data_IF_920961440603
#
_entry.id   IF_920961440603
#
_cell.length_a   1.000
_cell.length_b   1.000
_cell.length_c   1.000
_cell.angle_alpha   90.00
_cell.angle_beta   90.00
_cell.angle_gamma   90.00
#
_symmetry.space_group_name_H-M   'P 1'
#
loop_
_entity.id
_entity.type
_entity.pdbx_description
1 polymer ?
#
# COMPACT_ATOMS: atom_id res chain seq x y z
N UNK A 1 -26.56 14.36 -20.84
CA UNK A 1 -25.80 14.41 -19.92
C UNK A 1 -23.98 13.59 -20.09
N UNK A 2 -23.17 15.00 -19.67
CA UNK A 2 -21.65 14.43 -19.97
C UNK A 2 -21.26 13.78 -19.11
N UNK A 3 -21.09 12.21 -19.68
CA UNK A 3 -20.25 10.87 -18.50
C UNK A 3 -18.91 12.39 -17.85
N UNK A 4 -19.54 11.85 -16.34
CA UNK A 4 -18.67 12.92 -15.62
C UNK A 4 -17.03 12.62 -15.65
N UNK A 5 -16.26 13.31 -15.55
CA UNK A 5 -14.18 13.02 -16.62
C UNK A 5 -14.41 12.28 -15.02
N UNK A 6 -13.18 11.30 -15.14
CA UNK A 6 -12.54 10.45 -14.25
C UNK A 6 -11.18 9.73 -14.49
N UNK A 7 -10.23 10.35 -14.32
CA UNK A 7 -8.74 10.20 -14.78
C UNK A 7 -8.63 9.61 -13.32
N UNK A 8 -8.16 8.22 -13.03
CA UNK A 8 -7.91 7.92 -11.63
C UNK A 8 -6.13 7.11 -12.04
N UNK A 9 -5.32 8.05 -11.31
CA UNK A 9 -4.32 7.24 -11.35
C UNK A 9 -3.87 6.48 -10.14
N UNK A 10 -2.91 5.40 -10.46
CA UNK A 10 -2.43 4.71 -9.66
C UNK A 10 -0.93 4.83 -9.31
N UNK A 11 -0.56 4.74 -8.39
CA UNK A 11 0.96 5.10 -7.98
C UNK A 11 1.43 3.97 -6.86
N UNK A 12 2.44 3.62 -7.27
CA UNK A 12 3.37 2.74 -6.43
C UNK A 12 4.92 3.79 -5.76
N UNK A 13 4.74 3.36 -4.47
CA UNK A 13 5.62 4.39 -3.74
C UNK A 13 6.66 3.35 -2.71
N UNK A 14 7.66 3.67 -2.27
CA UNK A 14 8.56 3.24 -0.74
C UNK A 14 8.26 3.87 -0.37
N UNK A 15 8.54 3.36 1.15
CA UNK A 15 8.68 3.81 2.84
C UNK A 15 9.90 3.20 2.87
N UNK A 16 11.07 4.05 3.37
CA UNK A 16 11.85 3.52 4.46
C UNK A 16 12.87 4.48 4.98
N UNK A 17 13.71 3.94 6.05
CA UNK A 17 14.38 5.42 7.14
C UNK A 17 13.28 5.33 8.21
N UNK A 18 13.72 6.28 8.48
CA UNK A 18 12.63 6.88 9.75
C UNK A 18 11.53 7.44 9.32
N UNK A 19 11.06 7.40 8.02
CA UNK A 19 9.69 7.53 7.85
C UNK A 19 8.95 6.33 7.83
N UNK A 20 9.37 4.75 8.03
CA UNK A 20 8.57 3.68 8.52
C UNK A 20 7.84 3.83 10.34
N UNK A 21 8.16 4.98 10.95
CA UNK A 21 7.54 5.31 12.25
C UNK A 21 6.51 6.27 11.97
N UNK A 22 6.07 6.71 10.74
CA UNK A 22 5.18 7.52 10.29
C UNK A 22 4.01 6.79 10.40
N UNK A 23 2.60 6.89 11.03
CA UNK A 23 1.66 6.44 10.73
C UNK A 23 0.53 6.21 9.52
N UNK A 24 0.02 5.18 9.33
CA UNK A 24 -0.70 5.64 8.17
C UNK A 24 -1.36 6.85 7.85
N UNK A 25 -1.70 7.79 8.58
CA UNK A 25 -2.47 9.28 8.29
C UNK A 25 -1.19 10.04 8.33
N UNK A 26 -0.70 9.79 8.95
CA UNK A 26 0.40 10.40 8.98
C UNK A 26 1.26 10.36 6.94
N UNK A 27 1.63 9.24 6.53
CA UNK A 27 1.45 9.25 5.23
C UNK A 27 0.52 9.72 4.13
N UNK A 28 -0.89 9.39 4.49
CA UNK A 28 -1.99 10.17 4.03
C UNK A 28 -1.62 11.58 3.56
N UNK A 29 -1.75 12.29 4.89
CA UNK A 29 -1.46 13.78 4.78
C UNK A 29 -0.18 14.16 4.26
N UNK A 30 1.10 13.27 3.96
CA UNK A 30 2.14 13.82 3.09
C UNK A 30 1.68 13.44 2.04
N UNK A 31 1.01 12.77 1.18
CA UNK A 31 0.56 12.80 0.04
C UNK A 31 -0.07 13.42 -0.24
N UNK A 32 -1.47 13.95 0.64
CA UNK A 32 -2.39 14.93 0.30
C UNK A 32 -1.32 16.85 0.66
N UNK A 33 -0.57 16.58 1.14
CA UNK A 33 0.27 17.89 0.65
C UNK A 33 1.67 18.06 -0.48
N UNK A 34 1.74 16.89 -0.85
CA UNK A 34 2.93 16.60 -1.79
C UNK A 34 1.94 16.80 -3.32
N UNK A 35 0.88 16.05 -3.10
CA UNK A 35 -0.34 16.47 -4.51
C UNK A 35 -0.68 17.87 -4.35
N UNK A 36 -0.61 18.91 -3.60
CA UNK A 36 -1.15 20.09 -3.66
C UNK A 36 -0.14 20.77 -4.32
N UNK A 37 1.24 20.65 -3.65
CA UNK A 37 2.55 21.62 -4.06
C UNK A 37 2.80 21.13 -5.32
N UNK A 38 2.70 20.02 -5.18
CA UNK A 38 2.78 19.55 -7.24
C UNK A 38 1.95 20.09 -8.16
N UNK A 39 0.55 20.96 -7.43
CA UNK A 39 -0.39 21.31 -8.60
C UNK A 39 -1.21 20.14 -9.36
N UNK A 40 -1.14 18.89 -8.32
CA UNK A 40 -1.88 17.86 -9.00
C UNK A 40 -3.36 17.97 -8.95
N UNK A 41 -4.38 18.13 -9.88
CA UNK A 41 -5.89 18.51 -9.70
C UNK A 41 -6.35 17.30 -9.27
N UNK A 42 -6.42 17.48 -7.93
CA UNK A 42 -7.17 16.26 -6.84
C UNK A 42 -8.70 16.20 -7.21
N UNK A 43 -9.45 15.35 -7.39
CA UNK A 43 -10.96 15.60 -7.38
C UNK A 43 -11.58 15.70 -5.76
N UNK A 44 -11.94 16.29 -5.09
CA UNK A 44 -12.97 16.50 -4.14
C UNK A 44 -13.64 15.48 -4.23
N UNK A 45 -13.96 15.41 -2.75
CA UNK A 45 -15.63 14.83 -2.40
C UNK A 45 -16.81 15.27 -2.45
N UNK A 46 -17.98 15.23 -3.04
CA UNK A 46 -19.24 15.99 -2.57
C UNK A 46 -19.64 15.59 -1.04
N UNK A 47 -20.35 16.91 -0.68
CA UNK A 47 -20.64 16.62 1.10
C UNK A 47 -20.06 18.10 1.69
N UNK A 48 -20.51 18.08 2.72
CA UNK A 48 -19.87 19.49 3.93
C UNK A 48 -19.05 19.61 4.20
N UNK A 49 -18.18 18.18 4.36
CA UNK A 49 -16.42 18.61 4.58
C UNK A 49 -15.65 17.80 3.13
N UNK A 50 -15.89 18.38 1.84
CA UNK A 50 -14.83 17.99 0.96
C UNK A 50 -13.61 17.62 1.12
N UNK A 51 -13.65 16.04 0.98
CA UNK A 51 -12.05 15.38 1.13
C UNK A 51 -11.38 14.82 -0.04
N UNK A 52 -9.78 15.18 -0.40
CA UNK A 52 -9.39 14.87 -1.82
C UNK A 52 -9.52 13.26 -1.86
N UNK A 53 -9.78 12.86 -3.44
CA UNK A 53 -10.06 11.62 -3.53
C UNK A 53 -8.56 10.74 -3.78
N UNK A 54 -8.22 10.42 -2.41
CA UNK A 54 -7.04 9.86 -2.33
C UNK A 54 -7.17 8.59 -1.56
N UNK A 55 -7.00 7.08 -2.39
CA UNK A 55 -7.60 6.06 -1.53
C UNK A 55 -5.73 4.87 -1.22
N UNK A 56 -6.00 4.61 -0.23
CA UNK A 56 -4.66 3.22 -0.10
C UNK A 56 -5.40 2.21 0.12
N UNK A 57 -5.25 0.93 -0.78
CA UNK A 57 -6.11 -0.40 -0.65
C UNK A 57 -5.40 -0.69 0.55
N UNK A 58 -4.45 -0.84 0.99
CA UNK A 58 -3.68 -1.28 2.73
C UNK A 58 -3.36 -0.12 2.96
N UNK A 59 -3.53 -0.41 4.47
CA UNK A 59 -2.70 0.61 5.53
C UNK A 59 -1.49 -0.48 5.80
N UNK A 60 -0.05 0.25 5.65
CA UNK A 60 0.48 -0.11 6.16
C UNK A 60 1.12 0.07 7.59
N UNK A 61 1.52 -1.00 8.38
CA UNK A 61 1.86 -0.83 10.21
C UNK A 61 3.44 0.13 10.06
N UNK A 62 3.40 0.54 11.45
CA UNK A 62 4.31 1.44 11.60
C UNK A 62 5.45 0.69 11.98
N UNK A 63 6.51 0.94 11.89
CA UNK A 63 7.86 0.42 12.00
C UNK A 63 8.30 -0.47 10.76
N UNK A 64 7.49 -0.43 10.12
CA UNK A 64 7.55 -1.76 8.76
C UNK A 64 8.13 -0.40 7.87
N UNK A 65 8.97 -0.88 7.21
CA UNK A 65 9.78 -0.53 5.31
C UNK A 65 8.73 -1.23 4.37
N UNK A 66 8.75 -0.32 3.35
CA UNK A 66 7.57 -0.70 2.41
C UNK A 66 8.50 -0.39 1.06
N UNK A 67 8.80 -0.97 -0.20
CA UNK A 67 9.29 -1.06 -1.43
C UNK A 67 8.04 -0.73 -2.60
N UNK A 68 6.97 -1.20 -2.63
CA UNK A 68 6.07 -1.15 -3.16
C UNK A 68 4.24 -0.76 -2.87
N UNK A 69 3.81 -0.06 -2.03
CA UNK A 69 2.77 0.09 -1.67
C UNK A 69 1.96 1.09 -2.83
N UNK A 70 0.62 0.80 -2.73
CA UNK A 70 0.11 1.62 -3.84
C UNK A 70 -0.99 2.24 -3.08
N UNK A 71 -0.91 4.04 -4.15
CA UNK A 71 -1.90 4.46 -3.93
C UNK A 71 -2.61 4.95 -4.89
N UNK A 72 -4.14 5.14 -4.50
CA UNK A 72 -4.53 5.78 -6.01
C UNK A 72 -5.38 7.31 -5.58
N UNK A 73 -5.40 8.15 -6.78
CA UNK A 73 -5.52 9.44 -6.82
C UNK A 73 -6.36 9.85 -8.11
N UNK A 74 -8.28 10.55 -7.79
CA UNK A 74 -9.03 10.79 -8.86
C UNK A 74 -8.51 12.08 -9.10
N UNK A 75 -8.31 12.45 -10.00
CA UNK A 75 -8.04 13.72 -11.00
C UNK A 75 -9.07 14.69 -11.44
N UNK A 76 -9.59 15.67 -11.11
CA UNK A 76 -10.45 16.78 -11.21
C UNK A 76 -10.54 17.09 -12.90
N UNK A 77 -9.29 17.35 -13.63
CA UNK A 77 -9.13 17.56 -15.09
C UNK A 77 -7.88 17.20 -15.62
N UNK A 78 -7.77 16.08 -16.72
CA UNK A 78 -6.90 15.47 -17.24
C UNK A 78 -5.29 16.13 -17.11
N UNK A 79 -3.93 15.01 -16.52
CA UNK A 79 -3.08 15.51 -16.59
C UNK A 79 -2.18 14.38 -17.08
N UNK A 80 -1.18 14.67 -17.86
CA UNK A 80 -0.33 13.13 -18.44
C UNK A 80 0.13 12.49 -16.98
N UNK A 81 -0.03 11.69 -17.37
CA UNK A 81 0.44 10.67 -15.90
C UNK A 81 2.07 11.11 -15.63
N UNK A 82 2.66 11.06 -16.83
CA UNK A 82 4.17 11.67 -16.75
C UNK A 82 4.92 12.81 -16.13
N UNK A 83 3.55 13.73 -16.31
CA UNK A 83 4.01 14.64 -15.83
C UNK A 83 3.16 14.86 -13.99
N UNK A 84 2.25 14.19 -13.66
CA UNK A 84 2.10 14.04 -12.34
C UNK A 84 3.02 13.23 -11.83
N UNK A 85 3.85 12.14 -12.43
CA UNK A 85 5.02 11.68 -11.72
C UNK A 85 5.92 12.58 -11.20
N UNK A 86 5.82 13.20 -12.74
CA UNK A 86 7.33 14.27 -12.75
C UNK A 86 7.16 15.16 -11.12
N UNK A 87 6.00 15.68 -11.51
CA UNK A 87 5.83 17.31 -10.40
C UNK A 87 5.72 16.01 -8.71
N UNK A 88 5.17 15.10 -8.69
CA UNK A 88 5.07 14.51 -7.37
C UNK A 88 6.29 13.72 -6.70
N UNK A 89 7.31 13.24 -7.53
CA UNK A 89 8.43 13.01 -7.31
C UNK A 89 9.33 14.33 -6.57
N UNK A 90 9.39 15.62 -6.98
CA UNK A 90 9.73 16.85 -6.64
C UNK A 90 9.09 17.26 -5.77
N UNK A 91 7.66 17.19 -4.99
CA UNK A 91 7.35 17.38 -4.01
C UNK A 91 7.14 16.00 -2.54
N UNK A 92 7.70 15.30 -3.24
CA UNK A 92 7.84 13.79 -1.67
C UNK A 92 8.98 14.29 -1.06
N UNK A 93 9.00 14.12 0.15
CA UNK A 93 9.92 14.11 1.50
C UNK A 93 11.02 12.78 1.28
N UNK A 94 12.02 13.35 1.73
CA UNK A 94 13.03 12.14 1.99
C UNK A 94 12.55 10.91 2.65
N UNK A 95 12.69 9.84 1.91
CA UNK A 95 12.67 8.29 2.69
C UNK A 95 10.55 7.93 2.16
N UNK A 96 10.42 8.92 1.34
CA UNK A 96 9.05 8.48 0.43
C UNK A 96 9.54 8.63 -1.09
N UNK A 97 9.59 7.45 -1.83
CA UNK A 97 9.97 7.79 -3.50
C UNK A 97 8.63 6.89 -4.10
N UNK A 98 8.85 7.67 -5.16
CA UNK A 98 7.36 7.22 -6.21
C UNK A 98 8.20 6.68 -7.34
N UNK A 99 7.70 4.98 -6.71
CA UNK A 99 8.25 3.53 -7.79
C UNK A 99 7.58 3.82 -9.34
N UNK A 100 6.08 3.80 -9.79
CA UNK A 100 5.34 3.61 -10.20
C UNK A 100 4.64 4.42 -10.18
N UNK A 101 3.95 4.98 -11.54
CA UNK A 101 3.34 5.77 -11.86
C UNK A 101 1.94 5.47 -12.99
N UNK A 102 0.81 4.96 -13.40
CA UNK A 102 0.39 4.75 -14.06
C UNK A 102 -1.32 5.16 -14.16
N UNK A 103 -1.99 4.85 -15.27
CA UNK A 103 -3.80 4.81 -15.49
C UNK A 103 -4.16 4.02 -14.55
N UNK A 104 -4.90 4.20 -13.57
CA UNK A 104 -5.84 2.77 -13.21
C UNK A 104 -6.65 2.54 -13.99
N UNK A 105 -6.88 1.39 -13.86
CA UNK A 105 -8.52 0.67 -14.86
C UNK A 105 -9.70 1.24 -14.21
N UNK A 106 -10.82 1.37 -15.06
CA UNK A 106 -11.77 2.08 -15.18
C UNK A 106 -12.76 1.36 -13.47
N UNK A 107 -13.20 1.43 -12.72
CA UNK A 107 -14.05 1.10 -11.46
C UNK A 107 -13.84 1.44 -10.23
N UNK A 108 -13.71 0.28 -9.89
CA UNK A 108 -13.57 0.40 -8.17
C UNK A 108 -11.73 0.54 -7.93
N UNK A 109 -12.18 1.16 -7.04
CA UNK A 109 -10.92 1.06 -6.02
C UNK A 109 -9.95 -0.52 -6.06
N UNK A 110 -8.60 -0.13 -6.21
CA UNK A 110 -7.95 -1.57 -6.38
C UNK A 110 -7.94 -2.51 -5.53
N UNK A 111 -8.26 -3.75 -5.57
CA UNK A 111 -8.11 -5.13 -4.14
C UNK A 111 -6.55 -5.26 -4.16
N UNK A 112 -6.41 -5.38 -2.73
CA UNK A 112 -4.83 -6.19 -2.29
C UNK A 112 -5.12 -7.94 -3.20
N UNK A 113 -4.25 -8.09 -3.88
CA UNK A 113 -4.14 -9.75 -4.56
C UNK A 113 -2.98 -10.57 -3.47
N UNK A 114 -2.16 -9.59 -3.22
CA UNK A 114 -0.80 -10.37 -2.89
C UNK A 114 0.24 -9.30 -2.04
N UNK A 115 0.57 -9.83 -0.97
CA UNK A 115 1.05 -8.99 -0.10
C UNK A 115 2.55 -10.05 0.03
N UNK A 116 3.93 -9.47 0.04
CA UNK A 116 5.27 -9.77 0.61
C UNK A 116 5.89 -9.33 1.39
N UNK A 117 6.29 -10.81 2.53
CA UNK A 117 6.85 -9.69 3.78
C UNK A 117 8.40 -9.95 3.67
N UNK A 118 9.28 -9.69 3.58
CA UNK A 118 10.61 -9.60 3.83
C UNK A 118 11.16 -9.47 4.57
N UNK A 119 11.41 -10.16 5.71
CA UNK A 119 11.87 -10.36 7.30
C UNK A 119 13.18 -11.05 7.34
N UNK A 120 14.26 -9.66 7.62
CA UNK A 120 15.34 -9.92 7.78
C UNK A 120 16.28 -9.96 9.61
N UNK A 121 17.21 -10.26 9.72
CA UNK A 121 17.95 -10.42 11.43
C UNK A 121 17.61 -11.62 12.27
N UNK A 122 17.05 -11.83 11.56
CA UNK A 122 16.44 -13.32 12.29
C UNK A 122 17.48 -14.27 13.07
N UNK A 123 18.80 -14.18 12.63
CA UNK A 123 19.68 -15.13 12.74
C UNK A 123 19.30 -16.54 12.96
N UNK A 124 19.65 -17.29 14.23
CA UNK A 124 19.10 -18.35 14.21
C UNK A 124 17.86 -18.82 14.36
N UNK A 125 16.93 -18.16 14.36
CA UNK A 125 15.59 -18.06 14.21
C UNK A 125 14.89 -18.44 12.73
N UNK A 126 16.08 -18.65 12.03
CA UNK A 126 15.45 -18.27 10.33
C UNK A 126 15.04 -20.08 10.12
N UNK A 127 13.88 -20.58 10.14
CA UNK A 127 13.47 -21.59 9.91
C UNK A 127 14.09 -22.25 8.99
N UNK A 128 14.43 -23.46 9.17
CA UNK A 128 14.98 -24.65 7.90
C UNK A 128 14.22 -24.69 6.41
N UNK A 129 14.78 -25.15 5.89
CA UNK A 129 14.38 -25.57 4.27
C UNK A 129 13.01 -26.24 4.64
N UNK A 130 13.49 -27.23 5.32
CA UNK A 130 12.89 -28.14 6.14
C UNK A 130 11.17 -28.02 6.51
N UNK A 131 11.37 -27.05 7.61
CA UNK A 131 10.23 -26.54 8.02
C UNK A 131 9.30 -26.39 7.05
N UNK A 132 10.15 -25.21 5.88
CA UNK A 132 9.15 -23.77 5.25
C UNK A 132 8.24 -25.32 4.25
N UNK A 133 9.23 -26.21 3.79
CA UNK A 133 8.81 -27.36 2.84
C UNK A 133 7.55 -27.99 3.97
N UNK A 134 7.53 -28.64 5.16
CA UNK A 134 6.70 -28.89 5.80
C UNK A 134 5.37 -28.39 6.18
N UNK A 135 5.65 -26.89 6.36
CA UNK A 135 4.24 -26.01 6.39
C UNK A 135 3.43 -25.80 4.67
N UNK A 136 4.47 -25.83 4.43
CA UNK A 136 3.79 -25.55 2.95
C UNK A 136 2.76 -26.91 2.45
N UNK A 137 2.99 -27.96 2.59
CA UNK A 137 2.77 -29.19 2.57
C UNK A 137 1.40 -29.72 3.26
N UNK A 138 1.39 -29.13 4.43
CA UNK A 138 -0.07 -28.98 5.50
C UNK A 138 -1.04 -28.85 4.17
N UNK A 139 -2.40 -29.06 4.69
CA UNK A 139 -3.78 -28.99 4.10
C UNK A 139 -4.33 -27.37 5.07
N UNK A 140 -4.00 -27.72 6.47
CA UNK A 140 -4.71 -26.95 7.44
C UNK A 140 -3.36 -25.78 8.20
N UNK A 141 -3.26 -24.71 8.71
CA UNK A 141 -2.52 -24.45 9.50
C UNK A 141 -3.61 -23.25 10.11
N UNK A 142 -3.74 -23.55 11.38
CA UNK A 142 -4.56 -22.78 12.71
C UNK A 142 -4.11 -22.37 13.15
N UNK A 143 -4.19 -20.94 13.12
CA UNK A 143 -3.93 -19.71 14.05
C UNK A 143 -4.80 -19.00 14.61
N UNK A 144 -4.63 -18.71 16.56
CA UNK A 144 -5.67 -18.63 16.81
C UNK A 144 -5.70 -16.71 17.27
N UNK A 145 -6.01 -16.00 16.94
CA UNK A 145 -5.79 -14.54 17.51
C UNK A 145 -6.98 -14.11 18.41
N UNK A 146 -6.22 -13.46 18.92
CA UNK A 146 -6.67 -13.15 20.88
C UNK A 146 -7.09 -11.50 20.45
N UNK A 147 -8.72 -10.91 20.75
CA UNK A 147 -8.89 -9.44 20.76
C UNK A 147 -9.87 -9.53 21.85
N UNK A 148 -9.46 -8.52 23.04
CA UNK A 148 -10.51 -7.94 23.98
C UNK A 148 -11.35 -8.94 24.53
N UNK A 149 -10.93 -9.84 24.82
CA UNK A 149 -11.69 -11.26 25.41
C UNK A 149 -12.24 -12.48 23.99
N UNK A 150 -12.34 -12.45 23.00
CA UNK A 150 -12.68 -12.94 21.92
C UNK A 150 -11.68 -13.93 21.20
N UNK A 151 -11.35 -15.03 21.31
CA UNK A 151 -10.70 -15.90 20.47
C UNK A 151 -11.14 -16.56 19.09
N UNK A 152 -10.38 -16.19 18.35
CA UNK A 152 -10.80 -16.86 16.89
C UNK A 152 -9.94 -17.52 15.92
N UNK A 153 -9.83 -18.37 15.84
CA UNK A 153 -9.30 -19.46 14.98
C UNK A 153 -9.06 -19.41 13.61
N UNK A 154 -8.49 -18.62 12.96
CA UNK A 154 -8.03 -19.11 11.54
C UNK A 154 -7.48 -19.78 10.58
N UNK A 155 -7.76 -20.90 9.68
CA UNK A 155 -7.06 -21.59 8.92
C UNK A 155 -6.52 -20.35 8.24
N UNK A 156 -4.69 -20.24 8.02
CA UNK A 156 -3.97 -19.12 7.21
C UNK A 156 -3.67 -20.19 5.89
N UNK A 157 -2.97 -21.04 6.38
CA UNK A 157 -2.66 -22.25 4.82
C UNK A 157 -3.16 -21.41 3.43
N UNK A 158 -4.60 -21.50 3.34
CA UNK A 158 -4.81 -20.65 1.95
C UNK A 158 -4.84 -19.21 1.36
N UNK A 159 -4.14 -18.79 3.07
CA UNK A 159 -3.77 -17.13 2.23
C UNK A 159 -2.10 -17.18 2.20
N UNK A 160 -1.10 -18.37 2.21
CA UNK A 160 0.55 -18.13 2.36
C UNK A 160 0.49 -18.83 0.46
N UNK A 161 0.89 -18.15 -0.28
CA UNK A 161 1.33 -19.12 -1.29
C UNK A 161 2.88 -19.17 -1.90
N UNK A 162 3.81 -18.87 -1.06
CA UNK A 162 5.12 -19.19 -0.86
C UNK A 162 5.90 -18.44 -0.33
N UNK A 163 6.71 -19.11 0.51
CA UNK A 163 7.70 -18.84 1.66
C UNK A 163 9.18 -19.23 1.41
N UNK A 164 10.19 -18.62 0.94
CA UNK A 164 11.52 -18.38 0.44
C UNK A 164 12.60 -18.08 1.72
N UNK A 165 13.69 -18.92 2.01
CA UNK A 165 14.92 -18.60 2.94
C UNK A 165 15.55 -18.38 2.14
N UNK A 166 16.26 -17.31 2.39
CA UNK A 166 17.55 -17.05 1.78
C UNK A 166 18.81 -17.16 2.82
N UNK A 167 19.36 -18.67 2.31
CA UNK A 167 20.68 -18.81 3.13
C UNK A 167 21.94 -18.01 3.14
#
# INVERSE_FOLDING_TARGET
MAGEFRQRIRMRFSKRSDVRFASHRDVMRVFERALRRADVPVRMSCGFNPRPRISFPLALGVGIEASDEVVEVELARWMPVAEVAKRLRANLPNGLSLVKCELAAPGQTGQVGRITYEISGLGDRLPSAERVTSLLQQSTVVVTRVREDKQKSVNIRPCIEDICVAE
#
